data_IF_289519091202
#
_entry.id   IF_289519091202
#
_cell.length_a   1.000
_cell.length_b   1.000
_cell.length_c   1.000
_cell.angle_alpha   90.00
_cell.angle_beta   90.00
_cell.angle_gamma   90.00
#
_symmetry.space_group_name_H-M   'P 1'
#
loop_
_entity.id
_entity.type
_entity.pdbx_description
1 polymer ?
#
# COMPACT_ATOMS: atom_id res chain seq x y z
N UNK A 1 -2.39 -48.24 -38.96
CA UNK A 1 -1.16 -49.68 -39.08
C UNK A 1 -0.13 -48.27 -40.07
N UNK A 2 1.23 -47.97 -39.24
CA UNK A 2 1.76 -47.34 -39.68
C UNK A 2 2.90 -48.17 -40.47
N UNK A 3 3.48 -48.19 -41.56
CA UNK A 3 4.07 -49.19 -42.24
C UNK A 3 5.38 -48.97 -42.00
N UNK A 4 6.05 -49.73 -40.69
CA UNK A 4 7.84 -49.81 -40.78
C UNK A 4 8.39 -50.25 -41.79
N UNK A 5 7.75 -49.95 -42.86
CA UNK A 5 8.60 -50.08 -44.34
C UNK A 5 10.04 -49.57 -44.62
N UNK A 6 10.40 -48.73 -44.04
CA UNK A 6 11.50 -47.54 -43.97
C UNK A 6 13.10 -47.93 -43.44
N UNK A 7 13.01 -49.19 -42.90
CA UNK A 7 14.24 -49.46 -42.28
C UNK A 7 14.79 -50.09 -42.85
N UNK A 8 14.36 -51.11 -44.05
CA UNK A 8 15.46 -52.13 -44.88
C UNK A 8 15.92 -52.05 -46.00
N UNK A 9 15.79 -50.33 -46.06
CA UNK A 9 16.60 -49.99 -47.63
C UNK A 9 17.85 -49.09 -47.05
N UNK A 10 19.44 -49.87 -46.34
CA UNK A 10 20.10 -48.98 -46.02
C UNK A 10 21.22 -48.61 -47.17
N UNK A 11 20.68 -49.25 -48.36
CA UNK A 11 21.84 -48.80 -49.46
C UNK A 11 21.03 -48.64 -50.46
N UNK A 12 20.52 -48.39 -50.81
CA UNK A 12 19.44 -47.11 -51.79
C UNK A 12 19.57 -45.74 -51.58
N UNK A 13 19.80 -45.03 -52.59
CA UNK A 13 19.44 -43.53 -52.73
C UNK A 13 17.75 -43.48 -52.83
N UNK A 14 17.16 -44.39 -53.28
CA UNK A 14 15.74 -44.10 -53.53
C UNK A 14 14.91 -45.22 -52.73
N UNK A 15 14.02 -45.05 -52.30
CA UNK A 15 13.18 -46.02 -51.78
C UNK A 15 12.28 -46.74 -52.62
N UNK A 16 12.79 -47.83 -52.64
CA UNK A 16 12.24 -49.34 -53.28
C UNK A 16 10.65 -49.55 -53.85
N UNK A 17 10.09 -48.66 -52.73
CA UNK A 17 8.52 -48.85 -52.97
C UNK A 17 7.77 -47.78 -53.66
N UNK A 18 8.24 -46.15 -53.17
CA UNK A 18 7.90 -45.27 -54.04
C UNK A 18 8.56 -44.04 -55.06
N UNK A 19 9.94 -44.51 -54.41
CA UNK A 19 10.51 -43.93 -55.91
C UNK A 19 11.05 -42.80 -55.01
N UNK A 20 10.88 -42.12 -53.65
CA UNK A 20 11.36 -40.91 -53.21
C UNK A 20 12.58 -41.25 -52.91
N UNK A 21 13.62 -40.13 -53.12
CA UNK A 21 14.93 -40.22 -52.79
C UNK A 21 15.02 -40.06 -51.21
N UNK A 22 15.24 -40.97 -50.80
CA UNK A 22 15.84 -41.01 -49.25
C UNK A 22 16.76 -40.01 -48.89
N UNK A 23 17.01 -39.50 -47.45
CA UNK A 23 17.67 -38.71 -47.38
C UNK A 23 19.56 -38.64 -46.63
N UNK A 24 20.27 -38.48 -47.84
CA UNK A 24 21.26 -38.87 -48.07
C UNK A 24 22.12 -39.28 -46.55
N UNK A 25 23.09 -39.93 -46.10
CA UNK A 25 23.96 -40.29 -44.70
C UNK A 25 24.59 -39.02 -44.66
N UNK A 26 24.89 -38.00 -45.48
CA UNK A 26 25.51 -36.81 -45.53
C UNK A 26 24.61 -35.61 -45.35
N UNK A 27 23.77 -35.82 -45.25
CA UNK A 27 22.45 -34.52 -44.74
C UNK A 27 22.07 -34.41 -42.94
N UNK A 28 23.17 -33.81 -42.33
CA UNK A 28 23.38 -33.52 -41.19
C UNK A 28 22.22 -34.44 -39.81
N UNK A 29 21.50 -35.46 -40.30
CA UNK A 29 20.65 -36.20 -39.65
C UNK A 29 20.99 -37.37 -38.42
N UNK A 30 21.83 -38.19 -39.39
CA UNK A 30 23.04 -38.95 -38.76
C UNK A 30 24.06 -38.64 -38.01
N UNK A 31 24.34 -37.89 -37.23
CA UNK A 31 25.33 -37.34 -36.16
C UNK A 31 25.71 -37.91 -35.18
N UNK A 32 24.76 -39.03 -34.33
CA UNK A 32 24.93 -39.21 -33.20
C UNK A 32 26.23 -39.65 -32.26
N UNK A 33 27.32 -39.86 -33.77
CA UNK A 33 29.10 -40.57 -33.57
C UNK A 33 29.76 -39.09 -33.41
N UNK A 34 29.20 -37.90 -33.68
CA UNK A 34 29.99 -36.42 -33.89
C UNK A 34 29.76 -36.01 -32.62
N UNK A 35 29.27 -36.52 -31.65
CA UNK A 35 28.61 -35.55 -30.32
C UNK A 35 30.44 -35.75 -28.88
N UNK A 36 30.98 -37.11 -29.52
CA UNK A 36 32.06 -37.19 -28.06
C UNK A 36 33.11 -35.65 -28.17
N UNK A 37 34.10 -35.77 -29.13
CA UNK A 37 34.59 -34.47 -29.12
C UNK A 37 34.04 -33.13 -28.39
N UNK A 38 33.30 -32.82 -29.10
CA UNK A 38 32.87 -31.51 -28.91
C UNK A 38 32.05 -31.60 -27.39
N UNK A 39 31.61 -32.61 -26.86
CA UNK A 39 31.07 -32.55 -25.38
C UNK A 39 32.28 -32.61 -25.01
N UNK A 40 33.38 -33.15 -24.76
CA UNK A 40 34.79 -33.19 -23.64
C UNK A 40 35.20 -31.80 -23.93
N UNK A 41 35.23 -30.90 -24.83
CA UNK A 41 35.19 -29.68 -24.98
C UNK A 41 34.38 -28.73 -23.88
N UNK A 42 33.32 -28.81 -24.14
CA UNK A 42 32.53 -28.40 -23.43
C UNK A 42 32.45 -28.53 -22.13
N UNK A 43 32.32 -29.88 -21.49
CA UNK A 43 32.77 -30.30 -20.20
C UNK A 43 33.91 -29.25 -19.37
N UNK A 44 35.06 -29.01 -20.60
CA UNK A 44 36.77 -28.26 -20.33
C UNK A 44 35.92 -27.40 -20.59
N UNK A 45 35.41 -26.22 -20.72
CA UNK A 45 35.08 -24.78 -20.82
C UNK A 45 34.41 -24.71 -19.79
N UNK A 46 33.63 -25.05 -18.95
CA UNK A 46 32.97 -25.44 -18.09
C UNK A 46 33.78 -25.37 -16.73
N UNK A 47 34.36 -25.97 -16.59
CA UNK A 47 35.12 -26.70 -15.73
C UNK A 47 36.13 -25.41 -15.70
N UNK A 48 36.86 -25.31 -16.94
CA UNK A 48 37.79 -23.95 -16.66
C UNK A 48 37.15 -22.71 -16.50
N UNK A 49 35.97 -22.46 -16.42
CA UNK A 49 34.65 -20.90 -16.21
C UNK A 49 34.92 -21.09 -14.51
N UNK A 50 34.22 -21.98 -14.22
CA UNK A 50 34.08 -22.11 -12.16
C UNK A 50 35.34 -22.58 -11.69
N UNK A 51 36.63 -22.80 -12.45
CA UNK A 51 37.92 -22.74 -11.47
C UNK A 51 38.14 -20.79 -11.52
N UNK A 52 37.72 -20.58 -12.52
CA UNK A 52 38.20 -19.23 -12.80
C UNK A 52 37.66 -18.36 -12.40
N UNK A 53 36.17 -18.55 -11.40
CA UNK A 53 34.92 -17.72 -10.89
C UNK A 53 35.54 -18.21 -9.17
N UNK A 54 36.35 -19.57 -9.28
CA UNK A 54 36.51 -19.54 -7.45
C UNK A 54 38.02 -18.91 -7.28
N UNK A 55 38.93 -18.89 -8.26
CA UNK A 55 40.06 -18.15 -8.29
C UNK A 55 39.97 -16.64 -7.58
N UNK A 56 39.01 -16.12 -8.78
CA UNK A 56 38.75 -14.57 -8.66
C UNK A 56 37.81 -14.11 -7.50
N UNK A 57 36.78 -14.79 -7.02
CA UNK A 57 36.09 -15.01 -5.53
C UNK A 57 37.69 -15.16 -4.19
N UNK A 58 38.52 -16.10 -4.65
CA UNK A 58 39.35 -15.91 -3.49
C UNK A 58 40.71 -14.95 -3.79
N UNK A 59 41.22 -14.58 -4.47
CA UNK A 59 41.72 -13.38 -5.12
C UNK A 59 41.05 -11.92 -5.18
N UNK A 60 39.41 -11.90 -4.86
CA UNK A 60 38.93 -10.89 -4.80
C UNK A 60 38.80 -9.76 -3.58
N UNK A 61 39.73 -8.77 -3.62
CA UNK A 61 39.67 -8.00 -2.31
C UNK A 61 38.38 -8.12 -1.69
N UNK A 62 38.22 -8.15 -0.49
CA UNK A 62 37.18 -8.01 -0.03
C UNK A 62 36.90 -6.47 0.18
N UNK A 63 35.39 -6.19 -0.14
CA UNK A 63 34.63 -4.76 0.10
C UNK A 63 34.76 -4.45 1.72
N UNK A 64 35.80 -4.06 2.41
CA UNK A 64 35.80 -3.75 3.66
C UNK A 64 34.37 -2.71 3.71
N UNK A 65 33.56 -2.98 4.41
CA UNK A 65 32.25 -2.54 4.54
C UNK A 65 32.80 -1.19 5.41
N UNK A 66 32.24 -0.15 4.53
CA UNK A 66 32.69 0.95 4.96
C UNK A 66 31.21 1.17 6.15
N UNK A 67 32.34 1.20 7.59
CA UNK A 67 31.24 1.70 8.34
C UNK A 67 30.96 3.34 8.37
N UNK A 68 29.58 2.70 8.54
CA UNK A 68 29.39 4.67 8.46
C UNK A 68 29.72 5.22 9.31
N UNK A 69 30.10 6.78 9.12
CA UNK A 69 30.73 7.51 9.79
C UNK A 69 29.73 7.46 11.22
N UNK A 70 30.57 6.94 12.28
CA UNK A 70 30.19 6.95 13.45
C UNK A 70 29.73 8.24 13.73
N UNK A 71 28.34 8.88 14.17
CA UNK A 71 28.06 10.03 14.74
C UNK A 71 29.11 10.16 15.96
N UNK A 72 29.20 10.86 15.94
CA UNK A 72 29.94 11.19 17.12
C UNK A 72 28.83 12.02 18.00
N UNK A 73 28.41 11.93 18.79
CA UNK A 73 26.79 12.81 19.26
C UNK A 73 26.99 14.53 18.95
N UNK A 74 25.22 14.65 18.27
CA UNK A 74 25.02 15.88 18.50
C UNK A 74 26.01 16.89 17.54
N UNK A 75 26.10 16.85 16.22
CA UNK A 75 26.05 18.60 15.70
C UNK A 75 25.21 19.30 16.18
N UNK A 76 25.27 20.01 17.33
CA UNK A 76 24.35 21.06 17.83
C UNK A 76 25.00 22.10 17.02
N UNK A 77 23.64 22.51 15.96
CA UNK A 77 23.85 23.61 14.97
C UNK A 77 23.59 24.67 16.30
N UNK A 78 24.65 25.62 16.58
CA UNK A 78 24.39 26.38 17.17
C UNK A 78 23.83 28.11 16.64
N UNK A 79 22.73 28.08 16.04
CA UNK A 79 22.16 29.57 15.85
C UNK A 79 22.67 30.68 16.89
N UNK A 80 23.66 31.29 16.40
CA UNK A 80 24.23 32.17 17.02
C UNK A 80 22.74 33.78 16.87
N UNK A 81 22.70 34.12 18.11
CA UNK A 81 21.50 35.23 18.16
C UNK A 81 22.59 36.38 17.51
N UNK A 82 22.34 36.62 16.20
CA UNK A 82 22.97 38.11 15.63
C UNK A 82 22.75 39.35 17.00
N UNK A 83 23.55 40.06 16.96
CA UNK A 83 24.17 41.29 17.79
C UNK A 83 22.90 42.25 16.55
N UNK A 84 22.53 42.77 17.91
CA UNK A 84 22.11 44.61 17.26
C UNK A 84 22.83 45.10 16.54
N UNK A 85 22.46 44.93 14.90
CA UNK A 85 23.33 45.86 14.46
C UNK A 85 22.26 46.95 14.00
N UNK A 86 22.76 48.43 14.74
CA UNK A 86 22.86 49.56 14.29
C UNK A 86 21.94 49.66 13.05
N UNK A 87 20.85 50.83 13.33
CA UNK A 87 19.63 51.16 12.70
C UNK A 87 20.47 52.02 11.04
N UNK A 88 20.22 51.44 10.18
CA UNK A 88 20.18 52.40 8.77
C UNK A 88 18.26 52.89 8.69
N UNK A 89 18.10 53.98 8.52
CA UNK A 89 17.34 54.82 7.55
C UNK A 89 16.61 54.56 6.44
N UNK A 90 15.62 54.28 6.63
CA UNK A 90 14.61 53.71 5.56
C UNK A 90 15.10 54.48 3.78
N UNK A 91 15.04 54.01 3.20
CA UNK A 91 14.71 54.38 1.55
C UNK A 91 13.68 53.78 1.07
N UNK A 92 13.04 54.94 0.38
CA UNK A 92 11.53 54.43 0.21
C UNK A 92 11.22 53.46 -1.35
N UNK A 93 10.49 53.30 -0.60
CA UNK A 93 10.25 51.75 -1.97
C UNK A 93 9.33 52.25 -2.58
N UNK A 94 9.22 51.78 -4.07
CA UNK A 94 8.24 52.18 -4.89
C UNK A 94 6.87 51.27 -4.87
N UNK A 95 5.78 51.84 -4.58
CA UNK A 95 4.43 51.65 -4.73
C UNK A 95 4.02 49.95 -5.31
N UNK A 96 4.07 48.97 -4.74
CA UNK A 96 3.33 47.70 -5.07
C UNK A 96 1.80 47.60 -5.08
N UNK A 97 0.50 47.54 -5.94
CA UNK A 97 -0.69 47.77 -5.73
C UNK A 97 -1.13 46.66 -5.14
N UNK A 98 -2.08 46.81 -4.13
CA UNK A 98 -3.35 46.07 -3.69
C UNK A 98 -3.65 44.94 -4.43
N UNK A 99 -3.81 43.25 -3.41
CA UNK A 99 -4.55 42.49 -4.79
C UNK A 99 -6.03 43.08 -3.68
N UNK A 100 -6.90 42.81 -5.02
CA UNK A 100 -8.22 42.84 -4.95
C UNK A 100 -8.58 41.61 -4.14
N UNK A 101 -9.90 41.92 -3.08
CA UNK A 101 -10.94 40.96 -2.49
C UNK A 101 -11.57 40.19 -3.14
N UNK A 102 -11.51 38.68 -3.73
CA UNK A 102 -12.07 38.06 -3.91
C UNK A 102 -13.57 37.64 -3.97
N UNK A 103 -14.71 37.72 -4.47
CA UNK A 103 -16.14 37.75 -3.65
C UNK A 103 -16.51 36.75 -3.24
N UNK A 104 -16.85 36.36 -2.09
CA UNK A 104 -17.66 35.08 -1.41
C UNK A 104 -18.53 34.34 -2.25
N UNK A 105 -18.77 33.28 -2.40
CA UNK A 105 -19.50 32.31 -2.98
C UNK A 105 -20.61 32.07 -2.33
N UNK A 106 -21.89 32.50 -2.48
CA UNK A 106 -22.55 32.31 -1.90
C UNK A 106 -23.43 31.01 -1.82
N UNK A 107 -23.32 29.78 -0.89
CA UNK A 107 -23.84 28.23 -0.98
C UNK A 107 -25.11 28.34 -1.16
N UNK A 108 -25.71 27.93 -2.08
CA UNK A 108 -27.22 27.70 -2.30
C UNK A 108 -27.50 26.82 -1.56
N UNK A 109 -28.20 26.67 -0.92
CA UNK A 109 -28.99 25.34 -0.25
C UNK A 109 -29.83 24.65 -1.43
N UNK A 110 -29.27 23.53 -1.46
CA UNK A 110 -30.16 22.16 -2.68
C UNK A 110 -31.24 21.69 -1.73
N UNK A 111 -32.46 22.12 -1.57
CA UNK A 111 -33.37 21.19 -1.18
C UNK A 111 -33.92 20.27 -2.40
N UNK A 112 -33.74 18.72 -2.06
CA UNK A 112 -34.32 18.38 -2.47
C UNK A 112 -34.61 16.98 -2.34
N UNK A 113 -36.21 16.63 -1.23
CA UNK A 113 -36.42 15.49 -0.27
C UNK A 113 -36.70 14.40 -1.17
N UNK A 114 -35.97 13.64 -1.20
CA UNK A 114 -36.76 12.47 -1.41
C UNK A 114 -37.98 12.02 -0.86
N UNK A 115 -39.09 11.31 -1.91
CA UNK A 115 -40.33 10.97 -0.71
C UNK A 115 -40.11 9.72 -0.60
N UNK A 116 -40.17 9.57 0.68
CA UNK A 116 -39.94 8.21 1.59
C UNK A 116 -41.36 7.51 1.25
N UNK A 117 -41.24 6.41 0.85
CA UNK A 117 -42.53 5.32 0.80
C UNK A 117 -43.15 5.48 2.03
N UNK A 118 -44.57 5.40 1.99
CA UNK A 118 -45.47 5.26 3.52
C UNK A 118 -45.38 3.73 3.58
N UNK A 119 -44.69 3.40 4.55
CA UNK A 119 -44.73 2.12 5.29
C UNK A 119 -45.97 1.78 6.13
N UNK A 120 -46.69 1.13 5.70
CA UNK A 120 -48.57 0.43 6.76
C UNK A 120 -48.22 0.37 8.19
N UNK A 121 -48.91 1.23 8.69
CA UNK A 121 -48.63 0.96 10.24
C UNK A 121 -49.37 0.22 10.93
N UNK A 122 -49.07 -1.03 11.07
CA UNK A 122 -49.63 -2.32 11.92
C UNK A 122 -50.39 -1.25 12.78
N UNK A 123 -51.58 -1.31 13.42
CA UNK A 123 -51.85 -0.90 14.46
C UNK A 123 -52.09 -1.97 15.63
N UNK A 124 -51.11 -1.83 16.71
CA UNK A 124 -50.95 -2.44 17.94
C UNK A 124 -52.29 -1.98 18.52
N UNK A 125 -53.01 -2.31 19.00
CA UNK A 125 -54.20 -2.43 19.94
C UNK A 125 -53.82 -2.41 21.38
N UNK A 126 -53.28 -1.11 22.49
CA UNK A 126 -52.90 -1.22 23.60
C UNK A 126 -54.17 -1.09 24.42
N UNK A 127 -54.79 -1.67 25.06
CA UNK A 127 -55.65 -1.42 26.45
C UNK A 127 -55.19 -0.37 26.76
N UNK A 128 -56.20 0.36 27.37
CA UNK A 128 -56.03 1.70 28.49
C UNK A 128 -55.23 1.59 29.42
N UNK A 129 -54.28 1.87 29.68
CA UNK A 129 -53.32 2.17 31.01
C UNK A 129 -53.95 3.55 31.99
N UNK A 130 -55.01 2.75 32.81
CA UNK A 130 -55.30 4.25 34.03
C UNK A 130 -54.42 4.51 34.72
N UNK A 131 -54.11 6.10 34.35
CA UNK A 131 -53.67 6.85 34.58
C UNK A 131 -53.70 7.25 36.05
N UNK A 132 -53.00 6.36 37.13
CA UNK A 132 -53.04 7.04 38.42
C UNK A 132 -52.66 8.71 38.64
N UNK A 133 -53.49 9.74 38.78
CA UNK A 133 -53.02 10.89 38.29
C UNK A 133 -52.43 11.10 40.68
N UNK A 134 -51.35 10.85 40.27
CA UNK A 134 -50.89 11.95 41.95
C UNK A 134 -50.83 13.14 41.57
N UNK A 135 -51.13 13.86 43.09
CA UNK A 135 -51.02 14.85 42.91
C UNK A 135 -49.18 15.52 43.44
N UNK A 136 -48.90 16.41 42.09
CA UNK A 136 -47.45 16.48 42.64
C UNK A 136 -47.45 17.40 44.27
N UNK A 137 -46.48 17.12 44.32
CA UNK A 137 -46.09 17.46 46.16
C UNK A 137 -46.10 19.34 45.86
N UNK A 138 -46.69 19.75 46.46
CA UNK A 138 -46.79 21.07 47.28
C UNK A 138 -45.23 21.71 48.14
N UNK A 139 -44.44 21.89 46.56
CA UNK A 139 -43.24 22.00 47.07
C UNK A 139 -42.65 23.60 47.29
N UNK A 140 -42.11 23.77 48.46
CA UNK A 140 -42.25 25.34 49.26
C UNK A 140 -41.53 26.13 47.99
N UNK A 141 -41.48 27.69 47.24
CA UNK A 141 -41.01 27.86 46.52
C UNK A 141 -39.40 28.60 46.61
N UNK A 142 -39.25 28.20 47.25
CA UNK A 142 -37.89 28.52 48.21
C UNK A 142 -37.27 27.52 47.79
N UNK A 143 -37.89 26.17 48.05
CA UNK A 143 -36.93 24.88 48.30
C UNK A 143 -36.67 24.79 46.27
N UNK A 144 -37.74 24.88 45.53
CA UNK A 144 -37.76 24.56 43.97
C UNK A 144 -36.43 25.99 43.44
N UNK A 145 -36.34 26.96 44.02
CA UNK A 145 -35.38 28.10 43.97
C UNK A 145 -33.80 27.84 44.05
N UNK A 146 -33.96 26.78 45.39
CA UNK A 146 -32.45 26.62 45.90
C UNK A 146 -31.86 24.92 44.63
N UNK A 147 -33.29 24.42 44.36
CA UNK A 147 -32.89 22.96 43.53
C UNK A 147 -32.39 23.94 42.24
N UNK A 148 -32.90 25.04 41.97
CA UNK A 148 -32.14 26.02 40.69
C UNK A 148 -31.13 26.05 40.40
N UNK A 149 -30.66 27.04 41.42
CA UNK A 149 -29.42 27.42 42.19
C UNK A 149 -28.51 26.37 41.78
N UNK A 150 -29.11 25.31 42.52
CA UNK A 150 -27.59 23.86 42.48
C UNK A 150 -27.78 23.35 41.46
N UNK A 151 -28.62 23.26 40.46
CA UNK A 151 -28.55 22.84 38.77
C UNK A 151 -27.77 23.79 37.96
N UNK A 152 -28.31 24.88 38.12
CA UNK A 152 -27.35 25.66 37.65
C UNK A 152 -25.19 25.94 37.73
N UNK A 153 -25.16 25.63 38.94
CA UNK A 153 -23.96 25.53 39.71
C UNK A 153 -23.45 23.86 39.26
N UNK A 154 -24.26 22.99 39.24
CA UNK A 154 -23.64 21.27 38.23
C UNK A 154 -23.69 21.74 37.16
N UNK A 155 -24.56 22.42 36.42
CA UNK A 155 -24.07 22.68 34.94
C UNK A 155 -23.08 23.80 34.09
N UNK A 156 -22.99 24.76 35.42
CA UNK A 156 -21.44 25.54 35.05
C UNK A 156 -20.33 25.17 35.75
N UNK A 157 -19.63 24.06 35.61
CA UNK A 157 -18.12 23.91 36.33
C UNK A 157 -17.73 25.22 35.98
N UNK A 158 -17.06 25.56 37.28
CA UNK A 158 -15.89 26.75 37.21
C UNK A 158 -15.16 26.77 35.70
N UNK A 159 -14.95 28.02 35.35
CA UNK A 159 -14.07 28.57 34.22
C UNK A 159 -12.77 27.83 34.27
N UNK A 160 -12.39 27.01 34.20
CA UNK A 160 -10.82 26.14 33.80
C UNK A 160 -10.37 27.26 33.92
N UNK A 161 -9.18 27.73 34.33
CA UNK A 161 -8.26 28.66 34.01
C UNK A 161 -7.83 28.70 32.80
N UNK A 162 -7.89 29.55 32.00
CA UNK A 162 -7.77 29.55 30.87
C UNK A 162 -6.08 29.12 30.33
N UNK A 163 -5.27 27.69 29.14
CA UNK A 163 -4.74 27.83 29.29
C UNK A 163 -3.37 28.65 29.38
N UNK A 164 -2.02 28.78 29.84
CA UNK A 164 -1.37 29.94 30.02
C UNK A 164 -1.12 30.10 28.83
N UNK A 165 -0.70 31.82 28.22
CA UNK A 165 -0.38 32.21 26.83
C UNK A 165 0.74 31.12 26.57
N UNK A 166 0.61 30.33 25.44
CA UNK A 166 1.72 29.54 25.22
C UNK A 166 2.61 30.54 24.37
N UNK A 167 4.17 30.43 24.77
CA UNK A 167 5.16 31.46 24.58
C UNK A 167 5.21 31.18 22.94
N UNK A 168 5.65 31.58 22.13
CA UNK A 168 5.99 31.23 20.41
C UNK A 168 6.87 29.92 20.31
N UNK A 169 7.87 29.70 21.43
CA UNK A 169 9.12 28.77 21.48
C UNK A 169 7.95 27.55 21.71
N UNK A 170 7.20 27.40 22.76
CA UNK A 170 7.28 26.37 23.67
C UNK A 170 5.84 25.78 22.29
N UNK A 171 4.91 26.76 21.29
CA UNK A 171 4.35 26.72 20.41
C UNK A 171 5.58 25.86 19.08
N UNK A 172 6.47 26.42 18.58
CA UNK A 172 7.46 25.85 17.56
C UNK A 172 8.24 24.57 18.20
N UNK A 173 8.23 24.57 19.48
CA UNK A 173 8.49 23.14 20.26
C UNK A 173 7.92 22.00 20.08
N UNK A 174 6.80 22.34 20.43
CA UNK A 174 5.31 21.58 20.04
C UNK A 174 5.50 20.88 18.23
N UNK A 175 5.27 21.74 17.76
CA UNK A 175 5.23 21.40 16.33
C UNK A 175 6.24 20.70 15.84
N UNK A 176 7.40 21.26 16.05
CA UNK A 176 8.94 20.01 15.90
C UNK A 176 8.94 18.91 16.68
N UNK A 177 8.07 18.79 17.76
CA UNK A 177 8.00 17.42 17.98
C UNK A 177 6.48 16.80 17.64
N UNK A 178 5.90 17.19 16.79
CA UNK A 178 4.51 16.42 16.67
C UNK A 178 5.15 15.97 15.18
N UNK A 179 5.79 17.25 14.20
CA UNK A 179 6.18 16.74 13.38
C UNK A 179 7.59 15.25 13.31
N UNK A 180 8.51 15.62 14.07
CA UNK A 180 9.51 14.61 14.79
C UNK A 180 8.28 12.71 14.56
N UNK A 181 7.44 13.27 15.99
CA UNK A 181 6.55 11.54 16.40
C UNK A 181 5.89 11.28 15.11
N UNK A 182 5.38 12.64 13.75
CA UNK A 182 4.73 11.83 12.67
C UNK A 182 6.34 10.91 11.95
N UNK A 183 7.00 11.68 11.74
CA UNK A 183 8.30 11.30 10.85
C UNK A 183 8.67 9.87 11.40
N UNK A 184 8.86 9.93 12.61
CA UNK A 184 8.91 8.65 13.23
C UNK A 184 7.91 7.57 13.30
N UNK A 185 6.65 7.67 13.99
CA UNK A 185 5.87 6.76 13.66
C UNK A 185 5.64 6.43 12.20
N UNK A 186 5.71 7.30 10.76
CA UNK A 186 6.15 6.39 9.56
C UNK A 186 6.92 5.99 9.19
N UNK A 187 7.98 5.86 10.46
CA UNK A 187 9.17 5.19 9.99
C UNK A 187 9.42 3.43 11.30
N UNK A 188 8.82 4.04 11.94
CA UNK A 188 8.86 3.02 13.20
C UNK A 188 7.15 2.20 13.30
N UNK A 189 6.02 2.68 12.59
CA UNK A 189 5.09 1.89 12.66
C UNK A 189 5.63 0.63 12.13
N UNK A 190 5.86 -0.36 13.44
CA UNK A 190 6.47 -2.06 13.34
C UNK A 190 5.77 -2.65 12.08
N UNK A 191 6.46 -2.35 11.02
CA UNK A 191 6.02 -3.38 9.75
C UNK A 191 5.65 -4.38 9.41
N UNK A 192 4.77 -5.17 10.64
CA UNK A 192 4.25 -6.36 10.01
C UNK A 192 3.20 -6.46 9.24
N UNK A 193 2.68 -5.39 8.87
CA UNK A 193 1.75 -5.71 7.66
C UNK A 193 2.16 -5.33 6.12
N UNK A 194 2.41 -6.63 5.62
CA UNK A 194 2.65 -6.45 4.28
C UNK A 194 2.45 -5.34 3.33
N UNK A 195 3.23 -4.48 3.35
CA UNK A 195 3.25 -3.05 1.98
C UNK A 195 3.41 -3.52 0.40
N UNK A 196 2.24 -3.01 -0.15
CA UNK A 196 2.60 -3.45 -1.69
C UNK A 196 2.39 -1.72 -2.04
N UNK A 197 3.65 -1.68 -3.29
CA UNK A 197 4.02 -0.67 -4.08
C UNK A 197 3.73 -0.71 -4.80
N UNK A 198 2.49 -0.40 -5.46
CA UNK A 198 2.57 -0.88 -7.84
C UNK A 198 3.31 0.59 -8.27
N UNK A 199 3.84 0.26 -8.70
CA UNK A 199 4.50 1.28 -9.90
C UNK A 199 4.46 1.10 -10.91
N UNK A 200 4.42 1.85 -11.88
CA UNK A 200 4.08 2.27 -13.31
C UNK A 200 2.78 1.10 -13.76
N UNK A 201 2.31 1.32 -13.55
CA UNK A 201 0.56 1.15 -13.63
C UNK A 201 0.36 1.41 -15.30
N UNK A 202 0.49 0.64 -16.55
CA UNK A 202 -0.19 0.83 -17.63
C UNK A 202 -1.16 0.00 -18.33
N UNK A 203 -1.99 0.59 -19.29
CA UNK A 203 -2.74 -0.53 -19.87
C UNK A 203 -3.29 -2.17 -19.23
N UNK A 204 -2.09 -2.34 -20.11
CA UNK A 204 -1.27 -3.75 -20.64
C UNK A 204 -0.51 -4.63 -18.99
N UNK A 205 0.13 -3.78 -18.60
CA UNK A 205 1.04 -4.21 -17.14
C UNK A 205 1.21 -3.27 -16.26
N UNK A 206 1.86 -3.46 -15.07
CA UNK A 206 1.84 -3.27 -13.79
C UNK A 206 3.04 -3.74 -13.49
N UNK A 207 3.86 -3.38 -12.52
CA UNK A 207 4.89 -3.61 -11.64
C UNK A 207 4.38 -3.48 -9.92
N UNK A 208 4.20 -4.69 -9.68
CA UNK A 208 4.14 -4.72 -8.11
C UNK A 208 5.25 -4.82 -7.28
N UNK A 209 5.23 -4.06 -6.01
CA UNK A 209 6.66 -4.42 -5.11
C UNK A 209 5.87 -4.68 -3.66
N UNK A 210 6.20 -6.14 -3.23
CA UNK A 210 5.40 -6.50 -2.27
C UNK A 210 6.90 -6.63 -1.32
N UNK A 211 6.44 -5.94 0.01
CA UNK A 211 7.52 -6.11 1.34
C UNK A 211 6.83 -7.10 1.98
N UNK A 212 7.37 -8.24 2.73
CA UNK A 212 6.53 -9.45 3.50
C UNK A 212 6.23 -8.51 4.87
N UNK A 213 5.67 -9.83 5.48
CA UNK A 213 4.29 -9.42 6.70
C UNK A 213 5.84 -9.46 7.63
N UNK A 214 7.16 -9.57 7.76
CA UNK A 214 8.46 -10.25 8.60
C UNK A 214 8.95 -8.49 9.32
N UNK A 215 9.15 -7.86 10.11
CA UNK A 215 9.59 -7.30 10.74
C UNK A 215 11.00 -7.42 10.43
N UNK A 216 11.30 -8.26 10.77
CA UNK A 216 12.88 -8.64 10.69
C UNK A 216 13.36 -7.54 9.78
N UNK A 217 13.79 -7.37 9.61
CA UNK A 217 14.61 -6.03 8.33
C UNK A 217 15.81 -6.52 7.58
N UNK A 218 16.25 -7.40 8.66
CA UNK A 218 17.18 -8.13 7.74
C UNK A 218 17.20 -9.34 6.66
N UNK A 219 15.72 -9.81 6.59
CA UNK A 219 15.57 -10.82 5.59
C UNK A 219 14.13 -10.24 4.86
N UNK A 220 14.13 -8.69 4.51
CA UNK A 220 12.91 -8.64 3.86
C UNK A 220 13.20 -8.44 2.50
N UNK A 221 13.05 -9.68 1.59
CA UNK A 221 13.02 -9.72 0.21
C UNK A 221 11.55 -8.78 -0.21
N UNK A 222 12.12 -7.75 -0.78
CA UNK A 222 11.03 -7.26 -1.86
C UNK A 222 10.92 -8.02 -2.79
N UNK A 223 10.20 -8.49 -2.93
CA UNK A 223 9.54 -9.10 -4.47
C UNK A 223 9.33 -8.49 -5.14
N UNK A 224 9.86 -7.96 -6.56
CA UNK A 224 9.10 -7.30 -7.27
C UNK A 224 8.43 -8.50 -8.35
N UNK A 225 7.52 -8.24 -8.79
CA UNK A 225 6.50 -9.02 -9.94
C UNK A 225 6.06 -8.03 -10.77
N UNK A 226 6.13 -7.87 -12.05
CA UNK A 226 5.72 -7.34 -13.07
C UNK A 226 3.93 -8.74 -13.57
N UNK A 227 3.48 -7.84 -13.71
CA UNK A 227 1.90 -8.45 -13.88
C UNK A 227 1.52 -7.95 -15.16
N UNK A 228 1.24 -8.66 -15.92
CA UNK A 228 0.35 -8.38 -17.31
C UNK A 228 -0.75 -8.61 -17.12
N UNK A 229 -1.74 -7.90 -18.33
CA UNK A 229 -3.33 -8.22 -18.21
C UNK A 229 -3.89 -9.56 -18.58
N UNK A 230 -2.89 -10.41 -19.66
CA UNK A 230 -2.86 -11.65 -19.85
C UNK A 230 -4.15 -11.48 -20.24
N UNK A 231 -5.74 -12.64 -19.78
CA UNK A 231 -6.81 -12.75 -20.09
C UNK A 231 -7.69 -12.38 -19.18
N UNK A 232 -7.37 -11.66 -18.21
CA UNK A 232 -8.06 -10.27 -17.64
C UNK A 232 -8.81 -9.60 -17.71
N UNK A 233 -10.05 -9.03 -17.95
CA UNK A 233 -10.64 -7.51 -18.26
C UNK A 233 -9.68 -6.85 -18.15
N UNK A 234 -9.07 -6.05 -16.94
CA UNK A 234 -8.72 -5.36 -16.80
C UNK A 234 -7.40 -5.44 -15.93
N UNK A 235 -6.47 -4.55 -16.16
CA UNK A 235 -5.32 -4.56 -15.18
C UNK A 235 -4.89 -4.71 -14.06
N UNK A 236 -6.00 -3.83 -13.20
CA UNK A 236 -6.35 -3.72 -12.23
C UNK A 236 -7.13 -4.53 -11.23
N UNK A 237 -7.78 -5.66 -11.63
CA UNK A 237 -8.00 -6.52 -11.92
C UNK A 237 -7.42 -7.59 -11.70
N UNK A 238 -6.41 -8.19 -12.60
CA UNK A 238 -5.11 -9.20 -13.16
C UNK A 238 -4.10 -8.74 -11.91
N UNK A 239 -3.56 -7.10 -11.65
CA UNK A 239 -2.86 -6.61 -10.45
C UNK A 239 -3.02 -7.35 -9.11
N UNK A 240 -4.51 -7.35 -8.89
CA UNK A 240 -5.14 -7.66 -7.14
C UNK A 240 -5.03 -9.32 -7.09
N UNK A 241 -5.37 -9.77 -8.38
CA UNK A 241 -5.38 -11.29 -8.01
C UNK A 241 -4.27 -11.74 -7.90
N UNK A 242 -2.82 -11.01 -8.60
CA UNK A 242 -1.77 -11.37 -7.99
C UNK A 242 -1.19 -10.97 -6.99
N UNK A 243 -1.48 -10.33 -6.74
CA UNK A 243 -1.55 -9.73 -4.62
C UNK A 243 -1.94 -10.87 -4.03
N UNK A 244 -2.87 -11.03 -3.97
CA UNK A 244 -4.08 -12.18 -3.31
C UNK A 244 -2.89 -13.68 -3.35
N UNK A 245 -2.26 -13.59 -4.37
CA UNK A 245 -1.64 -15.11 -4.68
C UNK A 245 -0.36 -14.81 -3.86
N UNK A 246 0.06 -13.67 -3.68
CA UNK A 246 1.32 -13.27 -2.89
C UNK A 246 1.07 -13.38 -1.44
N UNK A 247 -0.33 -13.36 -1.06
CA UNK A 247 -0.55 -12.71 -0.05
C UNK A 247 -0.27 -14.21 0.70
N UNK A 248 -1.38 -14.93 -0.29
CA UNK A 248 -1.37 -16.85 0.12
C UNK A 248 -0.26 -16.97 0.28
N UNK A 249 0.26 -17.31 -0.39
CA UNK A 249 2.31 -17.56 -0.38
C UNK A 249 2.72 -17.09 0.77
N UNK A 250 2.72 -16.30 1.55
CA UNK A 250 3.33 -15.71 2.87
C UNK A 250 1.80 -15.83 3.95
N UNK A 251 1.05 -15.82 4.08
CA UNK A 251 0.07 -15.84 5.08
C UNK A 251 -1.33 -16.24 4.68
N UNK A 252 -1.50 -17.76 4.35
CA UNK A 252 -2.62 -17.97 3.77
C UNK A 252 -4.12 -18.32 4.34
N UNK A 253 -3.68 -17.52 6.15
CA UNK A 253 -4.83 -17.74 7.12
C UNK A 253 -5.40 -15.81 7.36
N UNK A 254 -5.17 -15.67 8.45
CA UNK A 254 -6.04 -14.46 8.74
C UNK A 254 -4.64 -13.13 8.99
N UNK A 255 -4.84 -12.17 8.71
CA UNK A 255 -3.41 -11.57 8.42
C UNK A 255 -4.03 -9.93 9.02
N UNK A 256 -2.84 -8.69 9.57
CA UNK A 256 -3.19 -7.66 9.63
C UNK A 256 -2.57 -7.20 8.46
N UNK A 257 -3.36 -6.19 7.68
CA UNK A 257 -2.98 -5.62 6.66
C UNK A 257 -3.03 -4.26 6.99
N UNK A 258 -1.95 -3.26 6.42
CA UNK A 258 -1.96 -2.10 6.94
C UNK A 258 -2.80 -1.62 5.96
N UNK A 259 -3.59 -0.67 5.77
CA UNK A 259 -4.41 0.50 5.52
C UNK A 259 -4.02 1.42 5.02
N UNK A 260 -3.49 2.32 3.74
CA UNK A 260 -3.23 3.52 3.46
C UNK A 260 -4.02 5.02 3.93
N UNK A 261 -5.54 4.10 2.96
CA UNK A 261 -6.45 4.98 2.57
C UNK A 261 -7.02 5.05 4.58
N UNK A 262 -7.25 4.64 4.94
CA UNK A 262 -8.06 4.00 6.34
C UNK A 262 -6.60 4.87 7.54
N UNK A 263 -5.35 4.90 7.19
CA UNK A 263 -3.92 4.96 8.08
C UNK A 263 -4.22 4.20 9.38
N UNK A 264 -4.51 3.00 9.48
CA UNK A 264 -5.05 2.09 10.37
C UNK A 264 -4.73 0.22 9.84
N UNK A 265 -4.03 -0.10 10.70
CA UNK A 265 -4.51 -2.06 10.48
C UNK A 265 -5.88 -2.41 10.57
N UNK A 266 -5.87 -3.35 9.74
CA UNK A 266 -7.57 -4.13 9.39
C UNK A 266 -6.97 -5.45 9.10
N UNK A 267 -7.38 -6.44 9.94
CA UNK A 267 -7.65 -7.66 9.97
C UNK A 267 -8.23 -7.99 8.56
N UNK A 268 -7.84 -8.76 8.37
CA UNK A 268 -8.32 -9.50 6.64
C UNK A 268 -8.04 -11.21 7.00
N UNK A 269 -9.12 -11.99 6.12
CA UNK A 269 -8.39 -13.42 5.40
C UNK A 269 -8.35 -13.44 4.08
N UNK A 270 -6.82 -14.40 4.37
CA UNK A 270 -6.77 -14.65 2.85
C UNK A 270 -6.82 -15.89 2.18
N UNK A 271 -8.41 -16.76 3.00
CA UNK A 271 -8.81 -17.91 2.54
C UNK A 271 -9.29 -17.79 1.43
N UNK A 272 -10.16 -18.98 1.03
CA UNK A 272 -10.44 -18.84 -0.42
C UNK A 272 -12.11 -18.47 -0.08
N UNK A 273 -12.58 -18.54 1.02
CA UNK A 273 -14.01 -17.86 1.16
C UNK A 273 -13.75 -16.57 1.12
N UNK A 274 -13.02 -16.14 1.59
CA UNK A 274 -13.21 -14.65 1.91
C UNK A 274 -12.57 -13.86 0.16
N UNK A 275 -12.44 -14.49 -0.82
CA UNK A 275 -11.36 -13.76 -1.50
C UNK A 275 -12.13 -12.70 -1.97
N UNK A 276 -13.54 -12.48 -2.24
CA UNK A 276 -14.72 -11.76 -2.58
C UNK A 276 -14.06 -10.20 -1.97
N UNK A 277 -14.19 -10.16 -0.51
CA UNK A 277 -14.39 -9.32 0.34
C UNK A 277 -12.51 -8.70 0.80
N UNK A 278 -11.58 -9.55 0.13
CA UNK A 278 -10.32 -9.34 -0.19
C UNK A 278 -9.92 -8.46 -0.84
N UNK A 279 -10.85 -8.99 -2.19
CA UNK A 279 -10.71 -8.36 -3.61
C UNK A 279 -11.39 -7.26 -3.32
N UNK A 280 -12.65 -6.69 -3.00
CA UNK A 280 -12.82 -5.78 -2.91
C UNK A 280 -12.30 -4.79 -2.05
N UNK A 281 -11.63 -5.09 -1.13
CA UNK A 281 -11.37 -4.07 0.01
C UNK A 281 -9.69 -4.09 -0.73
N UNK A 282 -8.89 -4.58 -1.37
CA UNK A 282 -7.66 -4.61 -2.05
C UNK A 282 -8.02 -3.53 -3.16
N UNK A 283 -9.10 -3.73 -4.01
CA UNK A 283 -9.53 -2.70 -5.41
C UNK A 283 -9.37 -1.10 -4.47
N UNK A 284 -10.16 -1.05 -3.69
CA UNK A 284 -10.64 0.08 -3.37
C UNK A 284 -9.12 0.60 -2.26
N UNK A 285 -8.28 -0.22 -1.97
CA UNK A 285 -7.48 0.58 -1.34
C UNK A 285 -6.27 1.42 -2.17
N UNK A 286 -5.78 0.43 -3.54
CA UNK A 286 -4.74 0.35 -4.41
C UNK A 286 -5.12 1.13 -5.59
N UNK A 287 -6.85 1.26 -6.03
CA UNK A 287 -7.51 1.87 -6.90
C UNK A 287 -8.51 2.39 -6.56
N UNK A 288 -8.50 3.53 -5.83
CA UNK A 288 -9.89 4.25 -5.65
C UNK A 288 -10.93 4.96 -6.45
N UNK A 289 -9.92 5.52 -7.63
CA UNK A 289 -10.49 5.92 -8.64
C UNK A 289 -10.95 4.71 -9.83
N UNK A 290 -10.97 3.49 -9.40
CA UNK A 290 -11.17 2.34 -10.38
C UNK A 290 -12.60 2.09 -10.95
N UNK A 291 -13.09 2.87 -11.95
CA UNK A 291 -14.51 1.80 -12.44
C UNK A 291 -14.57 0.92 -13.47
N UNK A 292 -15.75 0.03 -12.66
CA UNK A 292 -15.95 -1.30 -13.74
C UNK A 292 -16.41 -0.54 -14.62
N UNK A 293 -15.68 -0.79 -16.19
CA UNK A 293 -16.90 -0.73 -17.32
C UNK A 293 -18.07 -1.42 -17.34
N UNK A 294 -18.24 -2.44 -17.12
CA UNK A 294 -19.12 -3.66 -17.02
C UNK A 294 -20.35 -3.78 -16.17
N UNK A 295 -20.06 -3.01 -15.20
CA UNK A 295 -21.55 -2.77 -14.17
C UNK A 295 -21.93 -1.29 -14.50
N UNK A 296 -22.86 -1.54 -15.55
CA UNK A 296 -23.75 -0.23 -16.07
C UNK A 296 -25.05 -0.96 -16.28
#
# INVERSE_FOLDING_TARGET
MHHDSHILSAHSEYCETCGQRLPTAQDGFATWERQNKNKRIGIGISIALHLLGVLYYLLSPTHMPMKPPSVKGGQMVYIAPLDPKKSVKPTPKPDTPKPKPQPIRKQTAVSKQTPVAQREKLETYVPPVQATMTPPPEQDMSEMIAKRRAAREAQNPQPQPAPPAESEADRAKRIATANIARANNAATADETGGLFDIRKVSFNSATIKFRGFNSNFKRNWLKQVNVERGAEQDIETATIKEMIKIIRSEKPGDFDFESHRLGRTVPLSARKEDEKQLFEFLMREVFPDYYNPLKR
#
